data_IF_794114442736
#
_entry.id   IF_794114442736
#
_cell.length_a   1.000
_cell.length_b   1.000
_cell.length_c   1.000
_cell.angle_alpha   90.00
_cell.angle_beta   90.00
_cell.angle_gamma   90.00
#
_symmetry.space_group_name_H-M   'P 1'
#
loop_
_entity.id
_entity.type
_entity.pdbx_description
1 polymer ?
#
# COMPACT_ATOMS: atom_id res chain seq x y z
N UNK A 1 22.42 12.74 -14.27
CA UNK A 1 21.73 11.99 -14.56
C UNK A 1 21.39 10.72 -12.76
N UNK A 2 22.55 10.46 -12.24
CA UNK A 2 22.12 9.49 -11.32
C UNK A 2 22.23 9.92 -9.84
N UNK A 3 22.33 11.45 -9.53
CA UNK A 3 22.25 11.83 -8.36
C UNK A 3 20.60 12.55 -8.43
N UNK A 4 19.93 12.94 -9.87
CA UNK A 4 18.58 13.83 -9.69
C UNK A 4 17.94 12.08 -9.31
N UNK A 5 18.32 11.18 -10.16
CA UNK A 5 17.49 9.64 -10.07
C UNK A 5 17.26 9.22 -8.37
N UNK A 6 18.75 9.38 -7.68
CA UNK A 6 18.75 8.64 -6.78
C UNK A 6 18.00 9.65 -5.82
N UNK A 7 17.83 10.64 -5.31
CA UNK A 7 17.11 11.77 -4.57
C UNK A 7 15.64 11.76 -5.02
N UNK A 8 15.64 11.61 -6.16
CA UNK A 8 14.02 11.43 -6.03
C UNK A 8 13.23 9.99 -5.51
N UNK A 9 14.09 8.66 -6.02
CA UNK A 9 14.04 7.54 -5.44
C UNK A 9 13.93 7.48 -3.94
N UNK A 10 14.49 8.45 -3.37
CA UNK A 10 14.68 8.79 -2.06
C UNK A 10 13.31 9.20 -1.23
N UNK A 11 13.18 10.34 -2.37
CA UNK A 11 11.43 10.92 -1.93
C UNK A 11 10.33 10.13 -2.15
N UNK A 12 10.22 9.38 -2.87
CA UNK A 12 9.48 8.75 -2.96
C UNK A 12 9.31 7.29 -2.44
N UNK A 13 10.61 7.17 -2.39
CA UNK A 13 10.48 5.81 -1.16
C UNK A 13 10.04 6.59 0.54
N UNK A 14 10.37 7.76 0.69
CA UNK A 14 9.73 8.51 1.53
C UNK A 14 8.11 8.32 1.96
N UNK A 15 7.68 8.51 0.51
CA UNK A 15 6.37 8.86 0.52
C UNK A 15 5.41 7.47 0.83
N UNK A 16 5.99 6.70 0.38
CA UNK A 16 5.44 4.84 0.78
C UNK A 16 5.58 4.76 2.22
N UNK A 17 6.82 4.56 2.32
CA UNK A 17 7.22 4.54 3.72
C UNK A 17 6.24 4.66 4.63
N UNK A 18 5.24 3.86 4.94
CA UNK A 18 4.32 4.36 5.91
C UNK A 18 3.84 2.86 6.87
N UNK A 19 2.30 2.81 7.59
CA UNK A 19 2.34 1.76 9.07
C UNK A 19 1.90 0.32 8.08
N UNK A 20 1.93 0.42 7.00
CA UNK A 20 1.53 -1.16 6.27
C UNK A 20 2.92 -1.69 6.28
N UNK A 21 3.93 -0.98 6.03
CA UNK A 21 5.21 -1.36 5.55
C UNK A 21 6.40 -1.53 6.62
N UNK A 22 5.25 -1.63 7.34
CA UNK A 22 6.63 -2.18 9.20
C UNK A 22 5.50 -3.42 9.81
N UNK A 23 4.62 -3.24 9.38
CA UNK A 23 3.27 -4.39 10.43
C UNK A 23 3.33 -5.67 9.31
N UNK A 24 3.12 -5.72 7.98
CA UNK A 24 2.82 -6.73 7.49
C UNK A 24 4.13 -7.72 7.04
N UNK A 25 5.39 -7.33 6.48
CA UNK A 25 6.41 -8.09 6.72
C UNK A 25 6.28 -9.13 7.52
N UNK A 26 6.73 -8.32 8.83
CA UNK A 26 7.02 -9.36 10.21
C UNK A 26 5.60 -9.94 10.42
N UNK A 27 4.59 -9.92 9.53
CA UNK A 27 3.61 -10.78 10.26
C UNK A 27 4.14 -11.77 9.00
N UNK A 28 3.91 -11.87 7.80
CA UNK A 28 4.32 -12.17 7.02
C UNK A 28 5.29 -13.92 7.17
N UNK A 29 6.54 -12.58 7.52
CA UNK A 29 7.47 -14.18 8.18
C UNK A 29 7.03 -14.74 9.10
N UNK A 30 6.28 -13.79 10.00
CA UNK A 30 6.04 -15.15 11.56
C UNK A 30 5.22 -16.08 11.21
N UNK A 31 3.75 -16.09 9.91
CA UNK A 31 2.97 -16.87 10.17
C UNK A 31 3.24 -17.86 8.86
N UNK A 32 4.48 -17.38 7.79
CA UNK A 32 4.57 -18.46 6.71
C UNK A 32 5.54 -19.18 7.12
N UNK A 33 6.27 -19.55 8.57
CA UNK A 33 6.95 -20.19 9.46
C UNK A 33 8.24 -21.07 8.05
N UNK A 34 7.90 -22.29 7.80
CA UNK A 34 8.62 -23.26 7.17
C UNK A 34 8.43 -22.86 5.49
N UNK A 35 6.92 -22.08 4.99
CA UNK A 35 7.13 -21.68 3.80
C UNK A 35 7.44 -20.53 3.24
N UNK A 36 8.38 -19.77 4.18
CA UNK A 36 8.72 -18.08 3.59
C UNK A 36 8.83 -17.95 2.32
N UNK A 37 9.87 -18.47 1.38
CA UNK A 37 10.35 -17.97 0.36
C UNK A 37 9.11 -18.20 -0.57
N UNK A 38 7.97 -18.83 -0.83
CA UNK A 38 6.94 -18.78 -1.86
C UNK A 38 5.96 -17.52 -1.29
N UNK A 39 6.76 -17.48 -0.06
CA UNK A 39 5.48 -16.30 0.80
C UNK A 39 5.73 -14.83 0.52
N UNK A 40 6.86 -14.68 0.58
CA UNK A 40 8.16 -13.27 0.58
C UNK A 40 7.54 -13.26 -0.83
N UNK A 41 7.90 -14.02 -1.76
CA UNK A 41 8.05 -13.50 -3.27
C UNK A 41 6.41 -13.46 -3.50
N UNK A 42 6.02 -13.94 -3.50
CA UNK A 42 4.49 -12.83 -3.40
C UNK A 42 3.53 -11.82 -3.27
N UNK A 43 4.44 -11.89 -1.50
CA UNK A 43 4.54 -10.26 -1.20
C UNK A 43 5.11 -9.28 -1.95
N UNK A 44 6.42 -9.74 -2.22
CA UNK A 44 6.96 -8.53 -2.35
C UNK A 44 6.69 -8.26 -4.10
N UNK A 45 5.95 -9.49 -5.00
CA UNK A 45 5.28 -9.02 -6.17
C UNK A 45 4.42 -8.31 -6.37
N UNK A 46 3.31 -8.38 -5.07
CA UNK A 46 2.38 -7.34 -5.27
C UNK A 46 2.91 -5.93 -4.45
N UNK A 47 3.37 -6.37 -3.50
CA UNK A 47 3.58 -4.94 -2.76
C UNK A 47 4.42 -4.16 -2.99
N UNK A 48 5.44 -4.46 -3.87
CA UNK A 48 6.68 -3.79 -4.05
C UNK A 48 6.70 -3.73 -5.27
N UNK A 49 6.22 -4.78 -6.75
CA UNK A 49 6.46 -5.08 -7.54
C UNK A 49 5.35 -3.93 -8.68
N UNK A 50 4.68 -4.83 -8.56
CA UNK A 50 2.75 -4.35 -8.87
C UNK A 50 2.77 -2.66 -8.35
N UNK A 51 3.03 -2.55 -7.13
CA UNK A 51 3.05 -1.21 -6.91
C UNK A 51 3.49 -0.04 -7.66
N UNK A 52 5.24 -0.42 -7.20
CA UNK A 52 6.39 0.67 -8.06
C UNK A 52 5.68 0.76 -9.68
N UNK A 53 5.67 -0.61 -10.80
CA UNK A 53 4.83 -0.63 -11.57
C UNK A 53 3.62 0.28 -12.04
N UNK A 54 2.65 0.80 -11.26
CA UNK A 54 1.67 1.34 -11.25
C UNK A 54 2.14 3.05 -11.06
N UNK A 55 3.33 2.67 -9.85
CA UNK A 55 3.77 4.53 -10.31
C UNK A 55 4.23 4.54 -11.50
N UNK A 56 5.24 4.20 -11.49
CA UNK A 56 6.23 4.17 -12.91
C UNK A 56 5.21 4.59 -14.18
N UNK A 57 4.53 3.69 -14.50
CA UNK A 57 3.08 3.98 -15.67
C UNK A 57 2.29 4.89 -15.57
N UNK A 58 1.57 5.42 -14.05
CA UNK A 58 1.12 6.84 -13.96
C UNK A 58 2.44 7.70 -13.82
N UNK A 59 3.27 8.10 -13.93
CA UNK A 59 4.33 9.21 -14.12
C UNK A 59 4.56 9.73 -15.62
N UNK A 60 4.25 8.30 -16.87
CA UNK A 60 4.11 8.29 -18.19
C UNK A 60 3.01 9.03 -18.78
N UNK A 61 2.72 10.11 -18.03
CA UNK A 61 1.25 10.54 -18.59
C UNK A 61 0.99 11.67 -17.48
N UNK A 62 1.67 12.88 -18.23
CA UNK A 62 1.18 14.12 -17.23
C UNK A 62 0.01 14.38 -16.61
N UNK A 63 -0.99 13.86 -17.04
CA UNK A 63 -2.60 13.96 -17.01
C UNK A 63 -2.92 13.07 -15.69
N UNK A 64 -2.40 12.25 -15.28
CA UNK A 64 -2.37 11.12 -14.31
C UNK A 64 -3.43 10.44 -15.25
N UNK A 65 -4.03 9.15 -14.12
CA UNK A 65 -4.68 7.68 -13.80
C UNK A 65 -6.22 8.08 -14.73
N UNK A 66 -6.47 9.00 -13.92
CA UNK A 66 -7.62 10.10 -14.27
C UNK A 66 -8.10 10.00 -16.11
N UNK A 67 -7.00 10.67 -16.82
CA UNK A 67 -7.42 11.19 -17.76
C UNK A 67 -6.49 9.54 -18.46
N UNK A 68 -6.33 8.41 -18.48
CA UNK A 68 -5.94 7.61 -18.90
C UNK A 68 -6.84 6.51 -18.55
N UNK A 69 -7.60 6.38 -17.46
CA UNK A 69 -8.92 5.63 -17.29
C UNK A 69 -10.25 6.39 -18.22
N UNK A 70 -10.75 7.61 -18.09
CA UNK A 70 -11.95 8.60 -18.48
C UNK A 70 -11.47 8.02 -20.39
N UNK A 71 -10.57 8.00 -20.90
CA UNK A 71 -10.13 8.11 -22.43
C UNK A 71 -10.72 6.40 -22.95
N UNK A 72 -10.08 5.40 -21.80
CA UNK A 72 -9.60 3.88 -22.30
C UNK A 72 -10.99 3.31 -21.87
N UNK A 73 -11.44 3.66 -21.08
CA UNK A 73 -12.88 3.26 -19.93
C UNK A 73 -14.18 3.99 -20.08
N UNK A 74 -14.20 4.74 -19.44
CA UNK A 74 -15.39 6.00 -19.20
C UNK A 74 -14.89 6.82 -18.23
N UNK A 75 -15.31 8.09 -18.27
CA UNK A 75 -15.02 9.54 -16.94
C UNK A 75 -16.06 9.02 -16.21
N UNK A 76 -16.84 8.83 -16.18
CA UNK A 76 -18.15 7.68 -15.30
C UNK A 76 -17.34 6.99 -14.14
N UNK A 77 -16.39 6.19 -14.45
CA UNK A 77 -16.09 4.87 -14.34
C UNK A 77 -14.45 5.59 -13.43
N UNK A 78 -14.25 6.53 -14.23
CA UNK A 78 -12.79 6.99 -13.32
C UNK A 78 -12.87 7.67 -12.39
N UNK A 79 -14.27 8.54 -12.42
CA UNK A 79 -14.39 9.15 -11.17
C UNK A 79 -14.82 8.12 -9.98
N UNK A 80 -15.81 7.47 -10.51
CA UNK A 80 -16.01 6.47 -9.52
C UNK A 80 -15.24 5.39 -8.37
N UNK A 81 -14.18 4.97 -9.56
CA UNK A 81 -12.82 4.59 -9.46
C UNK A 81 -11.96 5.12 -8.22
N UNK A 82 -11.94 6.13 -8.76
CA UNK A 82 -10.56 7.24 -7.95
C UNK A 82 -11.25 7.63 -6.81
N UNK A 83 -12.89 7.98 -6.63
CA UNK A 83 -13.31 8.02 -5.29
C UNK A 83 -13.37 7.21 -4.54
N UNK A 84 -13.80 6.05 -5.04
CA UNK A 84 -13.50 4.63 -3.80
C UNK A 84 -12.05 4.39 -3.87
N UNK A 85 -11.05 4.88 -4.57
CA UNK A 85 -9.57 4.40 -4.12
C UNK A 85 -9.09 5.70 -3.56
N UNK A 86 -9.32 6.58 -3.59
CA UNK A 86 -9.07 7.65 -2.61
C UNK A 86 -9.62 7.64 -0.89
N UNK A 87 -10.83 7.36 -1.10
CA UNK A 87 -11.77 7.04 0.23
C UNK A 87 -10.93 5.66 1.06
N UNK A 88 -10.33 4.57 0.41
CA UNK A 88 -10.02 3.56 0.66
C UNK A 88 -8.42 3.70 1.46
N UNK A 89 -7.58 4.39 0.86
CA UNK A 89 -6.22 5.37 0.89
C UNK A 89 -6.32 6.46 2.14
N UNK A 90 -7.40 7.33 2.01
CA UNK A 90 -7.84 8.13 2.85
C UNK A 90 -8.59 7.94 4.14
N UNK A 91 -9.55 8.44 4.58
CA UNK A 91 -10.35 8.47 5.68
C UNK A 91 -10.79 6.77 5.89
N UNK A 92 -11.15 5.76 5.08
CA UNK A 92 -11.97 4.32 5.93
C UNK A 92 -10.44 3.18 5.51
N UNK A 93 -9.48 3.62 5.43
CA UNK A 93 -7.82 2.53 5.52
C UNK A 93 -6.69 2.92 5.98
N UNK A 94 -6.05 3.56 5.32
CA UNK A 94 -4.94 3.96 5.50
C UNK A 94 -4.28 5.03 6.42
N UNK A 95 -5.58 5.89 7.04
CA UNK A 95 -5.15 7.11 7.59
C UNK A 95 -5.79 6.49 9.12
N UNK A 96 -6.99 5.63 9.48
CA UNK A 96 -6.97 5.48 10.56
C UNK A 96 -5.87 4.35 10.98
N UNK A 97 -5.31 3.48 9.87
CA UNK A 97 -4.17 2.17 9.98
C UNK A 97 -3.23 3.60 10.58
N UNK A 98 -2.65 4.20 10.02
CA UNK A 98 -1.45 4.91 10.78
C UNK A 98 -1.28 5.12 11.87
N UNK A 99 -2.61 5.76 12.68
CA UNK A 99 -2.21 6.11 13.73
C UNK A 99 -2.61 4.80 15.06
N UNK A 100 -3.13 4.33 14.13
CA UNK A 100 -3.64 2.46 15.42
C UNK A 100 -1.98 2.18 15.04
N UNK A 101 -1.37 2.00 14.24
CA UNK A 101 0.03 1.57 13.85
C UNK A 101 1.02 2.27 14.84
N UNK A 102 0.96 2.88 14.66
CA UNK A 102 1.68 4.36 15.73
C UNK A 102 1.54 3.75 17.02
N UNK A 103 0.39 3.47 17.58
CA UNK A 103 -0.25 3.53 19.08
C UNK A 103 0.41 1.74 19.23
N UNK A 104 0.03 1.11 18.18
CA UNK A 104 0.61 -0.70 18.45
C UNK A 104 1.94 -0.53 19.01
N UNK A 105 3.19 -0.08 17.37
CA UNK A 105 4.23 -0.51 17.64
C UNK A 105 4.72 0.42 18.74
N UNK A 106 4.58 1.48 18.54
CA UNK A 106 5.44 2.51 19.63
C UNK A 106 4.82 2.69 21.09
N UNK A 107 3.40 2.83 21.65
CA UNK A 107 3.26 3.33 22.57
C UNK A 107 2.41 2.27 23.47
N UNK A 108 1.39 1.23 22.93
CA UNK A 108 1.15 -0.07 23.20
C UNK A 108 2.42 -0.64 24.43
N UNK A 109 3.25 -1.07 23.80
CA UNK A 109 4.40 -1.75 24.61
C UNK A 109 4.96 -1.09 25.78
N UNK A 110 5.10 0.36 26.12
CA UNK A 110 5.08 1.48 26.87
C UNK A 110 4.33 1.21 28.00
N UNK A 111 3.04 1.28 27.62
CA UNK A 111 1.85 1.51 29.13
C UNK A 111 1.47 0.41 29.52
N UNK A 112 1.57 -1.07 29.09
CA UNK A 112 1.01 -2.28 29.66
C UNK A 112 -0.14 -2.34 28.92
N UNK A 113 -0.84 -3.87 29.97
CA UNK A 113 -2.15 -4.13 29.35
C UNK A 113 -3.57 -3.62 29.45
N UNK A 114 -3.02 -2.44 31.00
CA UNK A 114 -4.18 -2.39 31.09
C UNK A 114 -4.99 -0.41 30.61
N UNK A 115 -6.18 -0.27 30.18
CA UNK A 115 -6.83 0.42 29.71
C UNK A 115 -6.52 1.01 28.38
N UNK A 116 -5.77 0.07 27.59
CA UNK A 116 -5.66 0.15 26.04
C UNK A 116 -6.46 0.73 25.54
N UNK A 117 -7.66 0.36 25.42
CA UNK A 117 -8.76 1.51 24.72
C UNK A 117 -8.48 2.60 24.82
N UNK A 118 -8.65 3.31 26.29
CA UNK A 118 -8.61 5.01 26.77
C UNK A 118 -7.46 5.19 26.37
N UNK A 119 -6.30 5.09 26.39
CA UNK A 119 -5.28 5.39 25.83
C UNK A 119 -4.80 5.37 24.46
N UNK A 120 -5.68 4.49 23.64
CA UNK A 120 -5.55 4.65 22.27
C UNK A 120 -6.25 5.54 21.88
N UNK A 121 -7.99 5.82 22.62
CA UNK A 121 -8.44 6.94 22.45
C UNK A 121 -8.04 8.43 22.97
N UNK A 122 -6.81 8.43 24.05
CA UNK A 122 -6.13 9.69 24.55
C UNK A 122 -5.34 10.18 23.09
N UNK A 123 -4.51 9.06 22.89
CA UNK A 123 -3.13 9.19 21.42
C UNK A 123 -4.15 9.55 20.30
N UNK A 124 -5.18 8.93 20.04
CA UNK A 124 -5.85 9.44 18.66
C UNK A 124 -6.31 10.65 18.77
N UNK A 125 -6.98 11.39 19.78
CA UNK A 125 -7.43 12.54 19.52
C UNK A 125 -5.98 13.86 19.57
N UNK A 126 -4.73 13.02 19.93
CA UNK A 126 -3.79 14.25 20.05
C UNK A 126 -3.76 14.10 19.06
N UNK A 127 -3.29 12.61 18.32
CA UNK A 127 -2.76 12.58 16.98
C UNK A 127 -3.46 13.52 15.63
N UNK A 128 -5.05 12.81 15.54
CA UNK A 128 -5.80 13.61 14.94
C UNK A 128 -5.71 15.06 15.04
N UNK A 129 -5.84 15.84 15.97
CA UNK A 129 -5.86 17.20 16.37
C UNK A 129 -4.62 17.63 15.44
N UNK A 130 -3.48 17.01 15.68
CA UNK A 130 -2.30 17.99 15.36
C UNK A 130 -2.11 17.61 13.54
N UNK A 131 -2.69 16.16 13.00
CA UNK A 131 -2.52 15.90 11.59
C UNK A 131 -3.57 16.92 11.04
N UNK A 132 -4.79 17.11 11.57
CA UNK A 132 -6.10 18.12 10.91
C UNK A 132 -4.93 19.35 11.26
N UNK A 133 -4.71 19.82 11.98
CA UNK A 133 -3.42 21.49 11.86
C UNK A 133 -2.76 21.52 11.16
N UNK A 134 -2.16 20.76 11.16
CA UNK A 134 -0.63 20.84 9.84
C UNK A 134 -1.85 20.38 8.67
N UNK A 135 -2.84 19.49 8.20
CA UNK A 135 -3.41 18.85 7.12
C UNK A 135 -4.29 21.16 6.51
N UNK A 136 -4.40 21.48 7.71
CA UNK A 136 -5.48 23.12 6.89
C UNK A 136 -4.04 23.98 6.64
N UNK A 137 -2.90 23.72 6.91
CA UNK A 137 -2.25 24.56 7.03
C UNK A 137 -1.08 24.16 5.82
N UNK A 138 -1.05 23.22 4.87
CA UNK A 138 0.14 22.71 4.48
C UNK A 138 1.19 23.78 4.29
N UNK A 139 1.89 23.68 4.71
CA UNK A 139 3.15 24.33 4.54
C UNK A 139 4.54 23.20 4.33
N UNK A 140 5.62 23.88 3.50
CA UNK A 140 7.20 23.16 3.58
C UNK A 140 7.61 22.26 4.97
N UNK A 141 6.54 22.65 5.90
CA UNK A 141 7.07 21.88 7.51
C UNK A 141 6.99 20.41 6.96
N UNK A 142 5.83 19.98 7.02
CA UNK A 142 5.58 18.46 5.91
C UNK A 142 6.84 17.79 5.51
N UNK A 143 7.09 18.36 4.01
CA UNK A 143 8.24 17.97 3.36
C UNK A 143 9.35 17.75 4.03
N UNK A 144 9.47 18.68 4.83
CA UNK A 144 11.00 19.05 5.59
C UNK A 144 11.60 18.05 6.74
N UNK A 145 10.39 17.54 7.31
CA UNK A 145 9.83 16.26 8.27
C UNK A 145 10.52 15.45 8.14
N UNK A 146 9.80 14.94 6.73
CA UNK A 146 9.58 13.86 5.90
C UNK A 146 10.97 13.44 5.31
N UNK A 147 11.70 14.46 4.50
CA UNK A 147 12.99 14.40 4.23
C UNK A 147 14.11 14.00 5.16
N UNK A 148 14.40 14.21 6.45
CA UNK A 148 14.85 14.00 7.31
C UNK A 148 14.71 12.89 8.22
N UNK A 149 13.64 12.60 8.65
CA UNK A 149 13.26 11.50 9.70
C UNK A 149 12.91 10.25 8.70
N UNK A 150 12.70 10.27 7.58
CA UNK A 150 12.76 9.05 6.63
C UNK A 150 13.68 8.41 6.43
N UNK A 151 15.04 9.05 5.99
CA UNK A 151 15.90 8.36 6.45
C UNK A 151 16.29 7.67 7.22
N UNK A 152 16.40 8.23 8.48
CA UNK A 152 16.98 7.88 9.70
C UNK A 152 16.17 6.79 10.00
N UNK A 153 14.89 6.64 9.96
CA UNK A 153 13.73 5.80 10.51
C UNK A 153 14.49 4.68 9.47
N UNK A 154 14.49 4.63 8.38
CA UNK A 154 14.79 3.37 7.33
C UNK A 154 16.01 3.27 7.89
N UNK A 155 16.78 3.70 8.30
CA UNK A 155 18.30 3.27 8.37
C UNK A 155 17.98 2.66 10.04
N UNK A 156 17.31 3.38 10.44
CA UNK A 156 17.14 2.34 12.27
C UNK A 156 16.37 1.07 11.80
N UNK A 157 15.04 0.97 11.35
CA UNK A 157 14.83 -0.10 10.78
C UNK A 157 15.46 -1.41 10.22
N UNK A 158 16.91 -1.02 9.20
CA UNK A 158 17.67 -2.24 8.64
C UNK A 158 18.89 -2.25 9.68
N UNK A 159 19.09 -1.39 10.68
CA UNK A 159 19.74 -1.60 11.68
C UNK A 159 19.26 -2.75 12.47
N UNK A 160 18.07 -2.85 13.08
CA UNK A 160 17.13 -4.05 13.68
C UNK A 160 17.18 -5.10 12.46
N UNK A 161 16.69 -5.08 11.54
CA UNK A 161 17.09 -5.91 10.33
C UNK A 161 18.36 -6.57 10.58
N UNK A 162 19.25 -6.18 10.27
CA UNK A 162 20.51 -7.14 10.45
C UNK A 162 21.24 -7.36 11.92
N UNK A 163 21.10 -6.45 12.81
CA UNK A 163 21.58 -7.27 14.12
C UNK A 163 20.11 -8.29 14.69
N UNK A 164 19.12 -8.03 13.94
CA UNK A 164 18.08 -8.87 14.29
C UNK A 164 18.35 -10.38 13.47
N UNK A 165 19.23 -10.29 12.23
CA UNK A 165 19.21 -11.46 11.50
C UNK A 165 20.59 -12.55 11.84
N UNK A 166 21.12 -11.28 12.75
CA UNK A 166 22.90 -12.23 13.33
C UNK A 166 22.41 -12.49 14.57
N UNK A 167 21.37 -11.90 15.18
CA UNK A 167 20.89 -12.41 16.55
C UNK A 167 20.20 -13.69 16.56
N UNK A 168 19.04 -14.07 15.88
CA UNK A 168 18.19 -14.96 15.59
C UNK A 168 18.72 -15.65 14.30
N UNK A 169 19.08 -15.24 13.28
CA UNK A 169 18.98 -16.14 12.00
C UNK A 169 18.93 -17.66 12.09
N UNK A 170 19.71 -17.76 13.29
CA UNK A 170 19.76 -19.63 13.66
C UNK A 170 18.73 -20.29 14.17
N UNK A 171 17.59 -19.02 14.90
CA UNK A 171 16.61 -19.70 14.97
C UNK A 171 15.69 -20.48 14.10
N UNK A 172 14.90 -21.62 14.38
CA UNK A 172 14.13 -22.14 13.53
C UNK A 172 12.62 -22.01 13.54
N UNK A 173 12.46 -21.01 12.07
CA UNK A 173 10.92 -20.70 11.80
C UNK A 173 9.74 -21.87 12.51
N UNK A 174 8.60 -21.14 13.68
CA UNK A 174 7.39 -21.95 13.66
C UNK A 174 6.72 -22.67 12.55
N UNK A 175 5.42 -23.71 12.59
CA UNK A 175 4.99 -24.05 12.14
C UNK A 175 4.20 -23.13 11.12
N UNK A 176 4.01 -23.20 9.58
CA UNK A 176 3.07 -22.44 9.06
C UNK A 176 2.13 -22.64 9.07
N UNK A 177 1.13 -21.48 9.12
CA UNK A 177 -0.36 -21.28 9.75
C UNK A 177 -1.13 -22.15 8.37
N UNK A 178 -2.01 -22.80 8.54
CA UNK A 178 -3.28 -23.32 7.64
C UNK A 178 -3.19 -23.08 6.43
N UNK A 179 -3.47 -21.12 6.41
CA UNK A 179 -3.32 -20.61 4.88
C UNK A 179 -2.53 -20.75 4.08
N UNK A 180 -0.86 -20.40 5.04
CA UNK A 180 0.58 -20.41 4.05
C UNK A 180 0.40 -21.74 3.94
N UNK A 181 -0.19 -23.10 4.61
CA UNK A 181 0.25 -24.28 4.30
C UNK A 181 -0.31 -24.99 2.83
N UNK A 182 -1.92 -24.20 2.83
CA UNK A 182 -2.73 -24.36 1.41
C UNK A 182 -2.11 -23.81 0.22
N UNK A 183 -1.79 -22.42 0.41
CA UNK A 183 -1.12 -21.25 -0.62
C UNK A 183 -0.22 -20.55 -0.16
N UNK A 184 1.14 -21.07 -0.24
CA UNK A 184 1.89 -19.54 0.35
C UNK A 184 2.28 -18.68 -0.45
N UNK A 185 2.21 -18.74 -1.64
CA UNK A 185 2.63 -17.61 -2.41
C UNK A 185 1.27 -17.00 -2.84
N UNK A 186 0.16 -17.27 -2.96
CA UNK A 186 -1.10 -16.77 -2.96
C UNK A 186 -1.51 -15.95 -1.54
N UNK A 187 -1.09 -16.91 -0.64
CA UNK A 187 -1.65 -15.99 0.45
C UNK A 187 -0.92 -14.75 0.41
N UNK A 188 0.77 -14.83 0.64
CA UNK A 188 1.75 -13.84 0.37
C UNK A 188 1.51 -12.60 -0.96
N UNK A 189 0.96 -12.94 -1.71
CA UNK A 189 0.69 -12.28 -2.57
C UNK A 189 -0.57 -11.61 -2.33
N UNK A 190 -1.58 -11.93 -1.51
CA UNK A 190 -2.89 -11.25 -1.32
C UNK A 190 -2.32 -10.53 0.23
N UNK A 191 -1.87 -10.63 0.56
CA UNK A 191 -1.43 -10.00 2.12
C UNK A 191 -0.82 -8.28 1.95
N UNK A 192 0.14 -8.78 0.66
CA UNK A 192 0.78 -7.79 -0.34
C UNK A 192 -0.27 -6.69 -0.31
N UNK A 193 -1.52 -7.22 -0.87
CA UNK A 193 -2.52 -5.80 -0.58
C UNK A 193 -2.55 -5.12 0.26
N UNK A 194 -2.43 -5.45 1.43
CA UNK A 194 -2.69 -4.86 2.36
C UNK A 194 -1.47 -3.79 2.86
N UNK A 195 -0.52 -3.82 2.37
CA UNK A 195 0.52 -2.34 2.16
C UNK A 195 -0.28 -1.02 1.85
N UNK A 196 -1.08 -1.57 0.43
CA UNK A 196 -2.12 -0.49 -0.19
C UNK A 196 -1.22 0.54 -1.06
N UNK A 197 0.60 -0.28 -0.82
CA UNK A 197 0.92 0.44 -1.99
C UNK A 197 0.92 0.92 -3.45
N UNK A 198 0.20 -0.30 -4.10
CA UNK A 198 -0.11 0.03 -5.21
C UNK A 198 -1.40 0.68 -5.62
N UNK A 199 -2.46 1.08 -4.98
CA UNK A 199 -3.40 1.64 -4.71
C UNK A 199 -2.69 3.25 -4.09
N UNK A 200 -2.21 3.57 -3.40
CA UNK A 200 -1.31 4.23 -2.90
C UNK A 200 -0.90 5.17 -4.29
N UNK A 201 0.25 4.60 -5.38
CA UNK A 201 0.85 4.41 -6.37
C UNK A 201 0.08 5.60 -7.77
N UNK A 202 -1.07 4.97 -8.04
CA UNK A 202 -1.98 5.47 -8.47
C UNK A 202 -2.08 7.22 -7.91
N UNK A 203 -2.44 7.44 -6.65
CA UNK A 203 -2.77 8.75 -6.26
C UNK A 203 -1.21 9.42 -6.00
N UNK A 204 -0.03 8.80 -6.15
CA UNK A 204 1.34 9.40 -6.00
C UNK A 204 1.47 9.55 -7.41
N UNK A 205 1.65 8.95 -8.39
CA UNK A 205 1.39 9.05 -9.72
C UNK A 205 2.04 10.95 -10.45
N UNK A 206 0.53 11.12 -9.85
CA UNK A 206 0.53 12.90 -10.13
C UNK A 206 1.32 13.27 -9.13
N UNK A 207 1.90 13.38 -7.98
CA UNK A 207 2.79 14.13 -6.70
C UNK A 207 3.80 14.02 -7.44
N UNK A 208 4.88 12.59 -8.04
CA UNK A 208 5.44 12.09 -8.46
C UNK A 208 5.94 12.25 -10.35
N UNK A 209 5.03 13.24 -10.43
CA UNK A 209 5.22 13.58 -12.01
C UNK A 209 5.47 15.45 -11.99
N UNK A 210 4.70 16.02 -10.77
CA UNK A 210 5.13 17.31 -10.55
C UNK A 210 6.48 17.44 -10.29
N UNK A 211 7.33 16.32 -8.83
CA UNK A 211 8.30 16.45 -8.47
C UNK A 211 9.39 16.02 -9.78
N UNK A 212 9.42 14.85 -10.63
CA UNK A 212 10.29 15.23 -11.76
C UNK A 212 9.88 16.43 -12.80
N UNK A 213 9.22 16.70 -12.68
CA UNK A 213 9.19 18.08 -13.90
C UNK A 213 9.85 19.51 -13.19
N UNK A 214 10.05 19.41 -12.19
CA UNK A 214 10.61 19.99 -11.12
C UNK A 214 12.21 20.28 -11.24
N UNK A 215 12.71 18.88 -12.13
CA UNK A 215 13.98 18.55 -11.87
C UNK A 215 14.74 19.39 -13.42
N UNK A 216 13.76 19.73 -14.42
CA UNK A 216 13.97 20.51 -15.37
C UNK A 216 15.16 19.67 -16.36
N UNK A 217 14.20 17.93 -16.63
CA UNK A 217 14.80 17.44 -17.74
C UNK A 217 14.17 17.85 -19.35
N UNK A 218 15.68 17.65 -20.22
CA UNK A 218 16.04 18.01 -21.59
C UNK A 218 15.46 17.85 -22.30
N UNK A 219 14.98 15.98 -22.37
CA UNK A 219 14.45 15.52 -23.63
C UNK A 219 13.18 14.27 -22.78
N UNK A 220 12.55 13.81 -23.46
CA UNK A 220 11.87 12.62 -23.25
C UNK A 220 12.21 11.60 -22.75
N UNK A 221 13.40 11.24 -23.80
CA UNK A 221 14.48 10.09 -23.40
C UNK A 221 14.78 10.39 -21.85
N UNK A 222 15.58 11.25 -21.57
CA UNK A 222 16.35 11.43 -20.32
C UNK A 222 15.11 11.18 -19.33
N UNK A 223 14.01 12.09 -19.20
CA UNK A 223 12.32 11.29 -18.60
C UNK A 223 12.28 10.44 -18.55
N UNK A 224 12.19 9.58 -19.62
CA UNK A 224 11.85 8.17 -19.19
C UNK A 224 12.83 6.96 -18.77
N UNK A 225 13.96 7.44 -18.82
CA UNK A 225 15.09 6.88 -18.15
C UNK A 225 14.96 6.83 -17.00
N UNK A 226 15.57 8.41 -16.54
CA UNK A 226 14.80 8.71 -15.14
C UNK A 226 14.05 7.90 -13.99
N UNK A 227 12.61 8.11 -14.69
CA UNK A 227 11.57 7.38 -13.90
C UNK A 227 11.52 5.57 -14.18
N UNK A 228 12.31 4.73 -14.98
CA UNK A 228 12.68 3.54 -14.77
C UNK A 228 13.76 3.18 -14.06
N UNK A 229 15.01 4.36 -13.58
CA UNK A 229 15.94 4.40 -12.79
C UNK A 229 15.41 4.78 -11.47
N UNK A 230 15.10 5.55 -11.25
CA UNK A 230 13.92 5.34 -10.15
C UNK A 230 13.16 4.40 -9.51
N UNK A 231 12.18 3.84 -10.43
CA UNK A 231 11.45 2.71 -10.37
C UNK A 231 12.34 1.54 -9.51
N UNK A 232 13.45 1.16 -10.28
CA UNK A 232 14.16 0.37 -9.91
C UNK A 232 14.85 0.06 -8.46
N UNK A 233 15.75 1.56 -8.49
CA UNK A 233 16.36 1.97 -6.99
C UNK A 233 14.73 1.71 -6.24
N UNK A 234 13.85 2.30 -6.35
CA UNK A 234 13.04 2.26 -5.02
C UNK A 234 12.85 0.53 -4.82
N UNK A 235 11.93 -0.41 -5.95
CA UNK A 235 11.95 -2.01 -6.37
C UNK A 235 12.82 -2.43 -4.91
N UNK A 236 14.35 -2.16 -5.24
CA UNK A 236 15.36 -3.13 -4.40
C UNK A 236 15.35 -2.19 -3.49
N UNK A 237 15.32 -1.05 -2.82
CA UNK A 237 15.28 -0.52 -1.13
C UNK A 237 14.16 -1.40 -0.85
N UNK A 238 12.71 -1.42 -1.69
CA UNK A 238 11.59 -2.02 -0.63
C UNK A 238 11.61 -3.18 -0.40
N UNK A 239 12.18 -3.96 -1.96
CA UNK A 239 12.27 -5.47 -1.51
C UNK A 239 12.87 -5.71 -0.72
N UNK A 240 14.39 -5.30 -0.39
CA UNK A 240 15.24 -5.53 0.64
C UNK A 240 14.45 -5.45 2.00
N UNK A 241 14.29 -4.10 2.34
CA UNK A 241 13.13 -3.95 3.65
C UNK A 241 12.43 -4.87 3.62
N UNK A 242 11.40 -5.53 3.04
CA UNK A 242 10.19 -6.11 3.40
C UNK A 242 10.55 -8.00 3.31
N UNK A 243 11.87 -8.15 2.61
CA UNK A 243 12.61 -9.35 2.76
C UNK A 243 13.19 -9.36 4.08
N UNK A 244 14.25 -8.47 4.79
CA UNK A 244 14.48 -8.17 6.13
C UNK A 244 13.60 -8.12 6.86
N UNK A 245 12.64 -7.61 6.79
CA UNK A 245 11.39 -7.40 8.12
C UNK A 245 10.78 -9.45 8.31
N UNK A 246 10.41 -9.62 7.29
CA UNK A 246 9.80 -10.24 6.93
C UNK A 246 10.81 -11.58 7.89
N UNK A 247 12.38 -11.94 7.40
CA UNK A 247 13.19 -12.79 7.59
C UNK A 247 13.06 -12.48 9.37
N UNK A 248 12.89 -11.28 9.76
CA UNK A 248 13.08 -11.29 11.30
C UNK A 248 11.89 -11.48 12.15
N UNK A 249 10.86 -11.49 11.17
CA UNK A 249 9.62 -11.93 11.85
C UNK A 249 9.03 -13.27 11.50
N UNK A 250 10.24 -14.11 10.79
CA UNK A 250 10.22 -15.58 10.86
C UNK A 250 10.95 -16.43 11.71
N UNK A 251 12.22 -15.48 12.07
CA UNK A 251 13.05 -16.10 13.29
C UNK A 251 12.72 -15.28 14.61
N UNK A 252 12.07 -14.57 14.97
CA UNK A 252 12.37 -14.03 16.15
C UNK A 252 11.38 -14.46 16.95
N UNK A 253 11.90 -15.09 18.23
CA UNK A 253 10.97 -16.01 18.88
C UNK A 253 10.70 -15.24 19.86
N UNK A 254 9.29 -14.34 19.30
CA UNK A 254 7.91 -13.65 19.68
C UNK A 254 7.22 -14.70 20.74
N UNK A 255 7.39 -13.61 21.95
CA UNK A 255 6.87 -14.53 23.14
C UNK A 255 5.39 -14.13 23.01
N UNK A 256 4.23 -14.84 22.30
CA UNK A 256 2.71 -14.96 22.61
C UNK A 256 2.17 -14.63 23.54
N UNK A 257 2.66 -15.51 24.58
CA UNK A 257 1.76 -15.72 25.46
C UNK A 257 2.10 -14.46 26.56
N UNK A 258 1.20 -13.76 27.13
CA UNK A 258 0.94 -12.64 26.92
C UNK A 258 0.49 -11.13 26.48
N UNK A 259 0.72 -11.20 25.05
CA UNK A 259 0.22 -10.32 24.39
C UNK A 259 -1.91 -10.28 24.32
N UNK A 260 -2.03 -8.90 24.24
CA UNK A 260 -3.48 -8.95 24.10
C UNK A 260 -4.10 -9.83 22.96
N UNK A 261 -5.00 -10.29 23.79
CA UNK A 261 -5.95 -10.79 22.14
C UNK A 261 -5.68 -10.23 20.74
N UNK A 262 -6.23 -9.12 21.00
CA UNK A 262 -6.34 -8.01 19.65
C UNK A 262 -4.92 -7.61 19.07
N UNK A 263 -3.80 -7.93 20.00
CA UNK A 263 -2.45 -7.39 19.51
C UNK A 263 -1.80 -7.78 18.09
N UNK A 264 -1.50 -6.87 16.96
CA UNK A 264 -1.39 -6.99 15.75
C UNK A 264 -0.08 -7.95 15.90
N UNK A 265 0.32 -9.30 15.14
CA UNK A 265 1.29 -9.84 15.60
C UNK A 265 3.11 -8.94 15.28
N UNK A 266 2.77 -8.49 13.73
CA UNK A 266 3.80 -7.38 12.98
C UNK A 266 4.20 -6.62 14.19
N UNK A 267 3.71 -6.00 14.39
CA UNK A 267 3.99 -4.67 15.32
C UNK A 267 4.45 -5.14 16.65
N UNK A 268 4.21 -6.70 17.03
CA UNK A 268 4.52 -7.37 18.58
C UNK A 268 6.00 -7.65 18.15
N UNK A 269 6.15 -8.34 16.23
CA UNK A 269 7.51 -8.68 16.46
C UNK A 269 8.90 -7.50 15.96
N UNK A 270 8.17 -6.72 15.69
CA UNK A 270 8.91 -5.10 15.70
C UNK A 270 9.55 -4.90 16.68
N UNK A 271 8.36 -4.11 17.97
CA UNK A 271 8.34 -3.80 19.03
C UNK A 271 9.68 -4.54 19.71
N UNK A 272 8.80 -6.09 20.05
CA UNK A 272 9.78 -6.82 21.08
C UNK A 272 11.57 -7.21 20.49
N UNK A 273 11.48 -7.24 19.00
CA UNK A 273 12.63 -7.34 18.73
C UNK A 273 13.17 -6.12 18.93
N UNK A 274 13.38 -4.53 18.73
CA UNK A 274 13.75 -3.67 19.16
C UNK A 274 13.96 -3.94 19.94
N UNK A 275 13.21 -4.10 21.50
CA UNK A 275 13.49 -4.16 22.61
C UNK A 275 14.34 -5.24 23.05
N UNK A 276 14.39 -6.70 22.75
CA UNK A 276 15.44 -7.56 22.89
C UNK A 276 16.26 -7.28 22.16
N UNK A 277 17.06 -6.68 21.79
CA UNK A 277 18.50 -6.17 21.13
C UNK A 277 19.07 -4.78 21.45
N UNK A 278 18.13 -4.06 21.36
CA UNK A 278 19.24 -2.86 22.11
C UNK A 278 18.64 -2.26 23.25
N UNK A 279 17.28 -2.85 23.92
CA UNK A 279 16.98 -2.74 25.06
C UNK A 279 15.61 -1.55 25.21
N UNK A 280 15.11 -0.99 26.50
CA UNK A 280 14.22 -0.21 26.49
C UNK A 280 14.33 1.14 25.83
N UNK A 281 15.70 1.91 25.79
CA UNK A 281 16.18 3.35 24.97
C UNK A 281 15.36 2.82 23.56
N UNK A 282 15.70 2.01 23.23
CA UNK A 282 15.82 1.61 21.65
C UNK A 282 13.93 1.42 21.44
N UNK A 283 13.42 1.32 22.36
CA UNK A 283 11.30 1.11 22.55
C UNK A 283 11.12 2.56 21.82
N UNK A 284 11.83 3.44 23.02
CA UNK A 284 11.00 4.55 22.80
C UNK A 284 11.76 5.23 21.62
N UNK A 285 12.62 5.50 21.69
CA UNK A 285 13.23 5.95 20.08
C UNK A 285 12.50 5.33 18.79
N UNK A 286 12.36 4.20 18.90
CA UNK A 286 11.28 3.39 17.67
C UNK A 286 9.85 4.14 17.92
N UNK A 287 9.44 4.19 19.23
CA UNK A 287 7.96 4.76 19.85
C UNK A 287 8.12 6.24 18.78
N UNK A 288 9.15 6.81 19.06
CA UNK A 288 8.82 8.48 18.64
C UNK A 288 9.10 8.30 16.82
N UNK A 289 9.65 7.80 16.57
CA UNK A 289 9.97 7.43 15.19
C UNK A 289 8.66 6.98 14.16
N UNK A 290 8.12 5.90 14.95
CA UNK A 290 7.02 5.37 13.83
C UNK A 290 6.16 6.28 13.75
N UNK A 291 5.75 7.02 15.09
CA UNK A 291 4.74 7.52 15.43
C UNK A 291 4.90 9.37 14.14
N UNK A 292 6.21 9.75 14.31
CA UNK A 292 6.33 10.69 13.25
C UNK A 292 6.21 10.31 11.95
N UNK A 293 6.78 9.09 11.54
CA UNK A 293 6.41 8.76 9.95
C UNK A 293 4.76 8.86 9.71
N UNK A 294 4.37 7.82 10.71
CA UNK A 294 2.86 7.65 10.46
C UNK A 294 2.11 9.27 10.47
N UNK A 295 2.63 10.03 11.24
CA UNK A 295 1.55 10.93 11.85
C UNK A 295 2.10 11.89 10.41
N UNK A 296 3.18 12.17 9.47
CA UNK A 296 3.41 12.72 8.17
C UNK A 296 2.57 11.95 7.53
N UNK A 297 2.81 10.92 7.21
CA UNK A 297 1.87 9.94 6.18
C UNK A 297 0.30 10.39 5.95
N UNK A 298 -0.33 10.41 7.10
CA UNK A 298 -1.93 10.79 7.81
C UNK A 298 -1.90 12.04 6.94
N UNK A 299 -1.41 13.12 7.52
CA UNK A 299 -1.33 14.49 7.06
C UNK A 299 -1.09 14.88 5.43
N UNK A 300 -0.29 14.17 5.05
CA UNK A 300 -0.15 14.12 3.64
C UNK A 300 -1.36 13.03 3.07
N UNK A 301 -1.93 12.37 3.13
CA UNK A 301 -2.97 11.43 2.71
C UNK A 301 -4.62 12.28 3.24
N UNK A 302 -4.76 12.97 4.11
CA UNK A 302 -5.72 14.04 4.33
C UNK A 302 -5.74 15.16 3.18
N UNK A 303 -4.65 15.92 3.15
CA UNK A 303 -4.46 16.57 2.01
C UNK A 303 -4.67 16.03 1.06
N UNK A 304 -3.92 15.05 0.08
CA UNK A 304 -4.51 14.22 -0.73
C UNK A 304 -5.80 13.98 -1.27
N UNK A 305 -6.54 13.53 -0.26
CA UNK A 305 -7.88 13.06 -0.65
C UNK A 305 -8.67 14.01 -0.09
N UNK A 306 -8.68 15.35 0.00
CA UNK A 306 -9.54 16.45 0.58
C UNK A 306 -8.85 17.11 -0.98
N UNK A 307 -8.09 17.49 -1.31
CA UNK A 307 -7.77 18.21 -2.80
C UNK A 307 -8.02 16.99 -4.19
N UNK A 308 -8.37 16.09 -4.33
CA UNK A 308 -9.29 15.03 -4.85
C UNK A 308 -10.40 15.31 -5.11
N UNK A 309 -11.39 15.39 -3.45
CA UNK A 309 -12.60 15.80 -3.75
C UNK A 309 -12.93 17.26 -3.89
N UNK A 310 -12.28 18.17 -3.26
CA UNK A 310 -12.23 19.01 -3.93
C UNK A 310 -12.21 19.11 -5.17
N UNK A 311 -11.63 19.21 -5.65
CA UNK A 311 -11.44 19.10 -7.61
C UNK A 311 -12.83 18.47 -7.83
N UNK A 312 -13.02 16.91 -7.76
CA UNK A 312 -13.98 16.27 -8.41
C UNK A 312 -15.25 16.59 -7.68
N UNK A 313 -15.89 17.68 -6.91
CA UNK A 313 -16.89 17.75 -5.92
C UNK A 313 -16.67 19.48 -5.48
N UNK A 314 -16.68 20.11 -6.38
CA UNK A 314 -16.07 21.44 -6.07
C UNK A 314 -17.57 22.74 -5.05
N UNK A 315 -18.29 22.07 -4.96
CA UNK A 315 -19.46 22.57 -3.53
C UNK A 315 -18.88 22.64 -2.22
N UNK A 316 -18.20 21.57 -2.05
CA UNK A 316 -17.72 21.87 -0.37
C UNK A 316 -16.38 21.76 -0.64
N UNK A 317 -15.64 22.90 0.30
CA UNK A 317 -14.46 23.40 0.50
C UNK A 317 -13.38 22.01 0.70
N UNK A 318 -11.86 22.41 0.74
CA UNK A 318 -10.82 21.76 1.09
C UNK A 318 -11.02 21.58 2.22
N UNK A 319 -11.34 22.65 3.28
CA UNK A 319 -11.29 22.42 4.53
C UNK A 319 -12.30 21.80 5.11
N UNK A 320 -13.36 21.76 4.61
CA UNK A 320 -14.42 20.62 5.00
C UNK A 320 -14.28 19.39 4.99
N UNK A 321 -13.97 18.91 3.76
CA UNK A 321 -13.24 17.96 3.28
C UNK A 321 -11.89 17.58 4.71
N UNK A 322 -10.81 18.13 4.50
CA UNK A 322 -9.77 17.72 5.18
C UNK A 322 -10.26 17.37 6.74
N UNK A 323 -11.25 18.27 7.32
CA UNK A 323 -12.25 18.02 8.86
C UNK A 323 -12.55 16.69 8.86
N UNK A 324 -13.58 16.31 7.88
CA UNK A 324 -14.79 14.92 7.39
C UNK A 324 -13.39 13.73 7.49
N UNK A 325 -12.76 13.78 7.05
CA UNK A 325 -11.90 12.71 6.28
C UNK A 325 -10.75 12.80 7.89
N UNK A 326 -10.78 13.81 8.42
CA UNK A 326 -9.70 13.75 9.65
C UNK A 326 -10.54 13.05 10.86
N UNK A 327 -11.96 13.17 10.97
CA UNK A 327 -12.97 12.93 12.17
C UNK A 327 -13.04 11.46 11.95
N UNK A 328 -13.62 10.92 10.46
CA UNK A 328 -14.17 9.44 10.28
C UNK A 328 -12.27 8.97 10.44
N UNK A 329 -11.52 9.04 10.22
CA UNK A 329 -9.85 8.48 10.28
C UNK A 329 -10.37 8.43 11.83
N UNK A 330 -10.35 9.27 12.67
CA UNK A 330 -10.03 9.14 14.19
C UNK A 330 -10.97 8.29 14.83
N UNK A 331 -12.37 8.43 14.31
CA UNK A 331 -13.44 7.66 14.42
C UNK A 331 -13.04 5.59 14.13
N UNK A 332 -12.67 5.80 13.10
CA UNK A 332 -12.27 4.38 12.75
C UNK A 332 -10.89 3.67 13.30
N UNK A 333 -9.76 4.92 13.77
CA UNK A 333 -8.99 4.51 14.11
C UNK A 333 -8.59 3.69 15.74
N UNK A 334 -9.98 3.90 16.39
CA UNK A 334 -10.15 3.72 17.56
C UNK A 334 -10.95 2.18 17.65
N UNK A 335 -11.08 1.86 16.46
CA UNK A 335 -11.77 0.12 16.41
C UNK A 335 -10.29 -0.49 16.21
N UNK A 336 -9.40 -0.28 16.64
CA UNK A 336 -8.44 -0.49 16.83
C UNK A 336 -7.10 -1.44 15.42
N UNK A 337 -6.42 -1.43 15.37
CA UNK A 337 -5.49 -2.29 14.05
C UNK A 337 -5.88 -3.22 13.54
N UNK A 338 -5.81 -4.39 14.42
CA UNK A 338 -6.85 -5.64 13.53
C UNK A 338 -8.51 -5.67 12.87
N UNK A 339 -9.16 -4.55 13.36
CA UNK A 339 -10.17 -4.77 12.86
C UNK A 339 -10.20 -3.35 11.74
N UNK A 340 -8.81 -2.66 11.40
CA UNK A 340 -9.35 -1.64 10.63
C UNK A 340 -9.11 -2.68 9.23
N UNK A 341 -7.78 -3.58 9.49
CA UNK A 341 -7.45 -4.62 8.37
C UNK A 341 -8.03 -5.37 7.55
N UNK A 342 -9.19 -6.25 9.37
CA UNK A 342 -10.12 -6.94 8.85
C UNK A 342 -11.48 -6.31 7.53
N UNK A 343 -11.82 -4.84 7.96
CA UNK A 343 -12.36 -4.52 7.29
C UNK A 343 -12.10 -3.89 5.58
N UNK A 344 -10.45 -3.72 5.85
CA UNK A 344 -10.00 -3.13 4.78
C UNK A 344 -9.81 -4.70 3.69
N UNK A 345 -9.87 -5.68 3.94
CA UNK A 345 -9.84 -6.39 3.25
C UNK A 345 -10.54 -6.82 2.64
N UNK A 346 -11.79 -7.25 2.09
CA UNK A 346 -12.87 -7.49 0.86
C UNK A 346 -12.75 -6.30 -0.02
N UNK A 347 -12.35 -5.02 0.79
CA UNK A 347 -11.89 -4.01 -0.69
C UNK A 347 -11.31 -4.15 -1.15
N UNK A 348 -10.16 -4.13 -0.53
CA UNK A 348 -8.94 -4.23 -0.96
C UNK A 348 -8.91 -5.61 -2.34
N UNK A 349 -9.31 -6.51 -1.69
CA UNK A 349 -9.68 -7.75 -2.61
C UNK A 349 -10.68 -7.45 -4.27
N UNK A 350 -11.65 -6.84 -4.18
CA UNK A 350 -11.94 -5.75 -5.51
C UNK A 350 -11.08 -4.82 -5.61
N UNK A 351 -10.36 -3.89 -5.36
CA UNK A 351 -9.75 -2.76 -6.05
C UNK A 351 -8.66 -2.88 -6.28
N UNK A 352 -7.34 -4.25 -6.17
CA UNK A 352 -6.57 -4.38 -6.21
C UNK A 352 -6.55 -5.05 -8.11
N UNK A 353 -7.52 -6.20 -7.87
CA UNK A 353 -7.40 -6.81 -9.20
C UNK A 353 -8.09 -5.63 -10.39
N UNK A 354 -9.42 -4.73 -9.93
CA UNK A 354 -9.45 -4.11 -11.37
C UNK A 354 -8.21 -2.66 -11.45
N UNK A 355 -7.32 -2.47 -10.17
CA UNK A 355 -6.11 -1.23 -10.64
C UNK A 355 -5.04 -2.17 -11.33
N UNK A 356 -4.58 -3.33 -11.40
CA UNK A 356 -3.86 -4.33 -11.43
C UNK A 356 -3.92 -4.36 -13.16
N UNK A 357 -5.57 -4.80 -13.38
CA UNK A 357 -5.98 -4.57 -14.83
C UNK A 357 -5.98 -3.62 -15.43
N UNK A 358 -6.32 -2.20 -14.93
CA UNK A 358 -6.00 -1.17 -15.35
C UNK A 358 -4.63 -0.85 -15.91
N UNK A 359 -3.39 -0.99 -15.25
CA UNK A 359 -1.63 -0.88 -15.31
C UNK A 359 -1.56 -1.98 -16.35
N UNK A 360 -2.12 -3.26 -16.82
CA UNK A 360 -1.98 -4.04 -17.77
C UNK A 360 -2.63 -3.67 -18.94
N UNK A 361 -3.37 -2.92 -18.73
CA UNK A 361 -4.62 -2.30 -20.13
C UNK A 361 -3.64 -1.23 -20.92
N UNK A 362 -3.25 -0.05 -19.80
CA UNK A 362 -2.05 0.75 -19.83
C UNK A 362 -1.22 0.28 -20.63
N UNK A 363 -0.45 -0.33 -20.12
CA UNK A 363 0.74 -0.83 -20.71
C UNK A 363 0.12 -1.28 -21.80
N UNK A 364 -0.37 -2.04 -22.20
CA UNK A 364 -0.45 -3.15 -23.40
C UNK A 364 -0.50 -2.36 -24.42
N UNK A 365 -2.04 -1.00 -24.10
CA UNK A 365 -2.26 0.09 -25.20
C UNK A 365 -0.93 0.97 -25.64
N UNK A 366 0.09 1.09 -24.92
CA UNK A 366 1.16 1.68 -25.43
C UNK A 366 1.97 1.19 -26.58
N UNK A 367 2.01 -0.52 -26.24
CA UNK A 367 2.41 -1.09 -27.64
C UNK A 367 1.83 -1.50 -28.61
N UNK A 368 0.37 -2.19 -28.58
CA UNK A 368 -0.67 -1.98 -29.24
C UNK A 368 -1.48 -1.76 -29.29
N UNK A 369 -2.42 -0.85 -30.04
CA UNK A 369 -3.82 -0.44 -30.37
C UNK A 369 -4.32 -1.67 -29.69
N UNK A 370 -5.61 -1.69 -28.58
CA UNK A 370 -6.46 -2.03 -28.41
C UNK A 370 -7.69 -1.51 -28.60
N UNK A 371 -9.25 -2.25 -28.59
CA UNK A 371 -10.29 -1.95 -28.56
C UNK A 371 -11.03 -1.24 -27.41
N UNK A 372 -11.46 -0.05 -27.46
CA UNK A 372 -12.03 0.99 -26.35
C UNK A 372 -13.27 -0.39 -25.69
N UNK A 373 -14.38 -0.69 -26.57
CA UNK A 373 -15.20 -1.70 -26.01
C UNK A 373 -14.38 -2.74 -25.40
N UNK A 374 -13.62 -3.43 -25.98
CA UNK A 374 -12.78 -4.64 -25.35
C UNK A 374 -11.86 -4.53 -24.08
N UNK A 375 -11.43 -3.04 -23.68
CA UNK A 375 -10.77 -2.92 -21.91
C UNK A 375 -12.14 -2.38 -21.40
N UNK A 376 -12.99 -1.65 -21.92
CA UNK A 376 -14.37 -1.83 -20.72
C UNK A 376 -14.54 -3.01 -20.58
N UNK A 377 -15.10 -4.22 -21.34
CA UNK A 377 -15.41 -5.42 -21.22
C UNK A 377 -14.13 -6.26 -20.16
N UNK A 378 -13.19 -5.89 -20.91
CA UNK A 378 -12.02 -6.28 -19.43
C UNK A 378 -12.53 -6.18 -18.18
N UNK A 379 -12.16 -4.58 -17.76
CA UNK A 379 -12.81 -4.16 -16.63
C UNK A 379 -13.89 -4.47 -15.84
N UNK A 380 -14.91 -4.59 -17.01
CA UNK A 380 -16.29 -5.23 -16.26
C UNK A 380 -16.20 -6.65 -15.80
N UNK A 381 -15.84 -7.46 -16.51
CA UNK A 381 -14.85 -8.74 -16.15
C UNK A 381 -14.45 -9.21 -15.31
N UNK A 382 -13.61 -8.65 -14.84
CA UNK A 382 -12.31 -8.52 -13.55
C UNK A 382 -13.16 -8.45 -12.01
N UNK A 383 -13.82 -6.93 -12.65
CA UNK A 383 -14.84 -6.30 -11.53
C UNK A 383 -16.03 -7.57 -10.73
N UNK A 384 -16.59 -8.35 -11.76
CA UNK A 384 -17.62 -8.84 -11.51
C UNK A 384 -16.97 -10.22 -11.13
N UNK A 385 -15.87 -10.52 -11.26
CA UNK A 385 -15.04 -11.77 -10.44
C UNK A 385 -14.73 -11.70 -9.25
N UNK A 386 -13.85 -10.44 -9.30
CA UNK A 386 -13.82 -9.83 -7.44
C UNK A 386 -14.87 -10.12 -6.89
N UNK A 387 -15.83 -9.19 -7.20
CA UNK A 387 -17.13 -8.44 -6.55
C UNK A 387 -17.90 -10.12 -6.33
N UNK A 388 -18.08 -11.09 -6.88
CA UNK A 388 -18.36 -12.52 -6.70
C UNK A 388 -17.79 -13.00 -6.04
N UNK A 389 -16.03 -13.12 -5.91
CA UNK A 389 -15.05 -13.59 -4.86
C UNK A 389 -15.62 -13.19 -3.53
N UNK A 390 -15.77 -11.98 -3.24
CA UNK A 390 -15.79 -11.66 -2.27
C UNK A 390 -16.96 -11.63 -1.65
N UNK A 391 -17.74 -11.49 -2.20
CA UNK A 391 -19.37 -11.98 -1.80
C UNK A 391 -19.25 -13.79 -1.26
N UNK A 392 -19.13 -14.25 -2.50
CA UNK A 392 -18.70 -16.38 -1.99
C UNK A 392 -18.09 -16.33 -1.08
N UNK A 393 -16.83 -15.73 -0.36
CA UNK A 393 -16.63 -15.65 0.47
C UNK A 393 -16.95 -15.23 1.97
N UNK A 394 -17.71 -14.07 1.89
CA UNK A 394 -18.16 -13.10 2.99
C UNK A 394 -19.45 -13.99 3.64
N UNK A 395 -20.19 -14.42 2.38
CA UNK A 395 -21.38 -14.76 2.71
C UNK A 395 -21.44 -16.38 3.04
N UNK A 396 -20.57 -16.90 2.76
CA UNK A 396 -19.80 -18.26 2.42
C UNK A 396 -20.95 -19.17 1.26
N UNK A 397 -21.20 -18.71 0.46
CA UNK A 397 -22.12 -19.64 -0.69
C UNK A 397 -21.55 -20.88 -1.41
N UNK A 398 -21.74 -21.40 -0.90
CA UNK A 398 -21.29 -22.96 -1.72
C UNK A 398 -20.49 -22.93 -2.68
N UNK A 399 -22.11 -22.83 -3.28
CA UNK A 399 -21.96 -22.47 -5.29
C UNK A 399 -21.45 -21.76 -5.88
N UNK A 400 -21.24 -20.36 -5.23
CA UNK A 400 -20.48 -18.99 -5.88
C UNK A 400 -18.97 -19.48 -5.64
N UNK A 401 -18.48 -20.00 -4.50
CA UNK A 401 -17.40 -20.32 -4.04
C UNK A 401 -16.71 -21.64 -5.12
N UNK A 402 -17.76 -22.82 -6.00
CA UNK A 402 -17.14 -23.37 -6.78
C UNK A 402 -17.23 -22.99 -7.99
N UNK A 403 -17.81 -21.71 -7.98
CA UNK A 403 -17.67 -21.42 -9.73
C UNK A 403 -16.45 -20.44 -9.51
N UNK A 404 -16.50 -19.66 -9.06
CA UNK A 404 -14.44 -19.43 -8.62
C UNK A 404 -13.75 -19.87 -8.76
N UNK A 405 -13.70 -20.65 -7.77
CA UNK A 405 -12.73 -22.28 -7.58
C UNK A 405 -12.33 -22.92 -8.80
N UNK A 406 -13.69 -22.82 -9.93
CA UNK A 406 -13.06 -23.35 -11.30
C UNK A 406 -12.49 -22.65 -12.45
N UNK A 407 -12.47 -21.17 -12.16
CA UNK A 407 -11.55 -20.52 -12.75
C UNK A 407 -9.63 -20.76 -12.18
N UNK A 408 -9.25 -20.52 -13.78
CA UNK A 408 -7.97 -20.52 -13.49
C UNK A 408 -6.84 -19.84 -12.46
N UNK A 409 -5.92 -20.76 -11.85
CA UNK A 409 -5.33 -19.47 -10.41
C UNK A 409 -5.96 -19.57 -9.34
N UNK A 410 -7.32 -20.25 -9.04
CA UNK A 410 -8.19 -19.50 -7.77
C UNK A 410 -7.39 -20.52 -6.65
N UNK A 411 -6.41 -21.33 -6.98
CA UNK A 411 -5.47 -21.81 -6.20
C UNK A 411 -4.52 -21.17 -5.71
N UNK A 412 -4.02 -19.86 -6.27
CA UNK A 412 -3.09 -18.98 -5.82
C UNK A 412 -3.27 -17.49 -5.90
N UNK A 413 -4.85 -17.75 -5.77
CA UNK A 413 -6.41 -16.66 -5.06
C UNK A 413 -5.78 -15.70 -6.11
N UNK A 414 -5.79 -15.64 -7.26
CA UNK A 414 -5.48 -15.12 -8.61
C UNK A 414 -6.64 -15.10 -10.00
N UNK A 415 -8.57 -15.86 -9.49
CA UNK A 415 -9.10 -16.39 -10.60
C UNK A 415 -9.35 -15.23 -11.54
N UNK A 416 -9.15 -13.87 -11.46
CA UNK A 416 -9.47 -12.77 -12.08
C UNK A 416 -8.38 -13.05 -13.37
N UNK A 417 -7.24 -13.13 -12.87
CA UNK A 417 -5.76 -12.77 -13.91
C UNK A 417 -6.14 -13.33 -15.23
N UNK A 418 -6.07 -14.91 -15.25
CA UNK A 418 -6.49 -15.07 -16.62
C UNK A 418 -7.22 -14.86 -17.31
N UNK A 419 -9.14 -14.65 -17.12
CA UNK A 419 -9.52 -13.75 -18.02
C UNK A 419 -9.47 -12.80 -18.20
N UNK A 420 -8.95 -11.67 -17.30
CA UNK A 420 -8.19 -10.42 -17.91
C UNK A 420 -7.23 -10.63 -18.92
N UNK A 421 -6.63 -11.72 -18.77
CA UNK A 421 -5.54 -11.51 -19.94
C UNK A 421 -6.63 -12.06 -21.49
N UNK A 422 -7.00 -12.66 -21.35
CA UNK A 422 -7.87 -13.42 -22.36
C UNK A 422 -8.77 -12.11 -22.86
N UNK A 423 -9.31 -11.38 -22.15
CA UNK A 423 -10.03 -10.29 -22.54
C UNK A 423 -9.21 -9.15 -23.18
N UNK A 424 -8.06 -9.19 -22.52
CA UNK A 424 -7.00 -8.02 -23.48
C UNK A 424 -6.75 -8.64 -24.44
N UNK A 425 -6.70 -9.69 -25.02
CA UNK A 425 -6.22 -10.39 -25.80
C UNK A 425 -7.52 -10.29 -26.94
N UNK A 426 -8.37 -10.93 -26.69
CA UNK A 426 -9.93 -10.22 -27.43
C UNK A 426 -9.90 -8.93 -27.60
N UNK A 427 -9.50 -7.86 -26.79
CA UNK A 427 -9.48 -6.62 -27.15
C UNK A 427 -8.35 -6.41 -28.75
N UNK A 428 -7.34 -7.33 -28.86
CA UNK A 428 -6.55 -6.98 -30.01
C UNK A 428 -7.61 -7.30 -31.63
N UNK A 429 -8.56 -7.97 -31.43
CA UNK A 429 -9.06 -8.06 -32.40
C UNK A 429 -10.71 -7.49 -32.77
N UNK A 430 -11.44 -6.70 -31.45
CA UNK A 430 -12.13 -6.43 -31.84
C UNK A 430 -12.34 -4.88 -32.42
N UNK A 431 -13.51 -4.66 -32.81
CA UNK A 431 -13.23 -2.85 -33.68
C UNK A 431 -12.85 -2.06 -32.52
N UNK A 432 -12.86 -0.92 -33.20
CA UNK A 432 -12.56 0.35 -32.56
C UNK A 432 -11.75 1.17 -31.64
N UNK A 433 -10.48 0.62 -31.92
CA UNK A 433 -9.14 0.49 -31.78
C UNK A 433 -8.65 2.09 -31.23
N UNK A 434 -8.39 1.96 -30.05
CA UNK A 434 -7.74 3.47 -29.55
C UNK A 434 -6.32 3.41 -29.22
N UNK A 435 -4.99 4.05 -30.16
CA UNK A 435 -3.87 4.12 -29.70
C UNK A 435 -3.55 4.85 -28.77
N UNK A 436 -2.63 4.64 -28.07
CA UNK A 436 -2.13 5.55 -26.59
C UNK A 436 -1.69 6.92 -27.35
N UNK A 437 -2.09 7.69 -26.44
CA UNK A 437 -1.26 9.02 -27.03
C UNK A 437 0.20 8.87 -26.57
N UNK A 438 0.86 9.69 -27.46
CA UNK A 438 2.73 9.89 -27.34
C UNK A 438 2.83 10.72 -26.13
N UNK A 439 3.36 10.29 -25.05
CA UNK A 439 3.68 11.00 -24.25
C UNK A 439 4.37 12.42 -24.92
N UNK A 440 3.94 13.97 -24.66
CA UNK A 440 4.59 14.96 -24.79
C UNK A 440 4.92 15.79 -23.97
N UNK A 441 6.44 16.07 -23.68
CA UNK A 441 6.76 17.35 -22.99
C UNK A 441 6.19 18.34 -23.53
N UNK A 442 5.76 19.24 -22.46
CA UNK A 442 5.06 20.24 -22.28
C UNK A 442 6.52 21.55 -22.19
#
# INVERSE_FOLDING_TARGET
MLKKGSLTALLLFGMFFGAGNLTFPPQLGFESGGRFWPAIAGFVLSGVGIAILTLVIGTLNPKGYIHEISQKISPKFALVYLAVLYLSIGPFFAIPRTAATAFSIGFSPLIGSGHTSLWLFVFTVIYFALALWIAMNPSKILDSIGRILTPIFAIMIVVVIVAGAFKYGGYNPQDASQAYQASAFGKGFLEGYNTLDALASVAFSVVAVVTLNQLGFKSKKEYISTIWVVGFVVTILFGALYLGLAFLGNHFPLQVAGLPKDANIGASVLSQATQAIFGPAAQIFLAIMVTVTCFTTTAGLIVATGEFFHKAFPKVSYKAYAIIFALIGFAIANLGLNNIIAFSVPVLLILYPITITIVMIVIANKFVALSKPGMQVTVAVVTLIALLSVIGSQFKLAGLNALINFLPLSGASLPWLIPAILCILLSLILPDKIKSESFEME
#
